data_IF_881275272014
#
_entry.id   IF_881275272014
#
_cell.length_a   1.000
_cell.length_b   1.000
_cell.length_c   1.000
_cell.angle_alpha   90.00
_cell.angle_beta   90.00
_cell.angle_gamma   90.00
#
_symmetry.space_group_name_H-M   'P 1'
#
loop_
_entity.id
_entity.type
_entity.pdbx_description
1 polymer ?
#
# COMPACT_ATOMS: atom_id res chain seq x y z
N UNK A 1 3.83 -53.13 -6.62
CA UNK A 1 4.32 -51.78 -7.36
C UNK A 1 3.65 -50.49 -6.93
N UNK A 2 3.87 -49.69 -5.93
CA UNK A 2 3.32 -48.50 -5.27
C UNK A 2 3.86 -47.57 -5.85
N UNK A 3 2.85 -46.46 -6.85
CA UNK A 3 3.45 -45.01 -7.16
C UNK A 3 2.21 -44.54 -5.83
N UNK A 4 3.74 -43.63 -5.26
CA UNK A 4 2.98 -42.63 -4.62
C UNK A 4 2.61 -41.32 -5.34
N UNK A 5 2.07 -40.61 -5.26
CA UNK A 5 1.68 -39.18 -6.38
C UNK A 5 2.37 -38.06 -4.63
N UNK A 6 2.87 -37.38 -5.19
CA UNK A 6 3.62 -36.53 -4.23
C UNK A 6 2.19 -36.13 -3.83
N UNK A 7 2.94 -35.84 -2.30
CA UNK A 7 1.97 -35.21 -1.34
C UNK A 7 2.10 -33.50 -1.56
N UNK A 8 1.22 -32.61 -1.89
CA UNK A 8 1.25 -31.15 -2.37
C UNK A 8 0.65 -30.94 -1.20
N UNK A 9 1.49 -30.62 -0.23
CA UNK A 9 0.63 -29.61 1.08
C UNK A 9 0.22 -28.94 0.24
N UNK A 10 -1.20 -28.49 0.76
CA UNK A 10 -1.63 -26.81 0.50
C UNK A 10 -0.73 -26.07 0.80
N UNK A 11 -0.16 -25.24 0.22
CA UNK A 11 0.29 -24.17 0.73
C UNK A 11 -0.77 -23.66 1.36
N UNK A 12 -0.42 -22.31 2.58
CA UNK A 12 -1.37 -21.65 3.00
C UNK A 12 -1.45 -20.53 2.31
N UNK A 13 -2.94 -19.53 1.68
CA UNK A 13 -2.68 -18.32 1.23
C UNK A 13 -2.89 -17.42 1.79
N UNK A 14 -2.38 -16.27 1.52
CA UNK A 14 -1.90 -14.95 2.45
C UNK A 14 -2.78 -13.92 1.14
N UNK A 15 -3.27 -13.05 1.30
CA UNK A 15 -3.55 -11.82 0.58
C UNK A 15 -2.73 -10.40 0.82
N UNK A 16 -2.52 -10.31 -0.44
CA UNK A 16 -1.53 -8.74 -0.28
C UNK A 16 -2.22 -7.78 -0.83
N UNK A 17 -2.51 -7.04 -0.03
CA UNK A 17 -3.49 -5.71 -0.80
C UNK A 17 -2.41 -4.63 -1.70
N UNK A 18 -2.28 -4.36 -2.22
CA UNK A 18 -1.16 -3.35 -2.49
C UNK A 18 -1.78 -2.21 -4.00
N UNK A 19 -1.37 -1.31 -4.15
CA UNK A 19 -1.85 -0.08 -5.28
C UNK A 19 -1.14 -0.71 -6.19
N UNK A 20 -1.86 -0.30 -7.53
CA UNK A 20 -1.48 -0.64 -9.13
C UNK A 20 -0.04 0.08 -9.78
N UNK A 21 0.31 1.25 -8.60
CA UNK A 21 1.45 1.89 -9.35
C UNK A 21 2.38 1.12 -9.32
N UNK A 22 3.58 1.57 -10.27
CA UNK A 22 4.75 0.95 -10.99
C UNK A 22 5.79 0.82 -9.82
N UNK A 23 6.07 1.32 -8.55
CA UNK A 23 6.72 0.75 -7.57
C UNK A 23 6.09 -0.50 -7.02
N UNK A 24 4.92 -0.28 -6.57
CA UNK A 24 4.33 -1.35 -5.86
C UNK A 24 4.31 -2.93 -6.73
N UNK A 25 3.94 -2.51 -7.91
CA UNK A 25 4.49 -3.42 -9.27
C UNK A 25 6.08 -3.87 -8.97
N UNK A 26 6.69 -3.41 -8.95
CA UNK A 26 8.26 -3.52 -8.85
C UNK A 26 8.39 -4.43 -7.64
N UNK A 27 7.98 -3.62 -6.87
CA UNK A 27 8.59 -4.25 -5.43
C UNK A 27 7.61 -5.68 -5.33
N UNK A 28 6.54 -6.37 -5.36
CA UNK A 28 5.67 -7.45 -5.83
C UNK A 28 5.68 -8.48 -6.78
N UNK A 29 6.89 -8.11 -7.45
CA UNK A 29 6.64 -8.62 -9.14
C UNK A 29 7.50 -10.11 -8.28
N UNK A 30 8.56 -10.16 -7.49
CA UNK A 30 8.75 -11.81 -7.47
C UNK A 30 7.98 -12.33 -6.49
N UNK A 31 7.07 -11.99 -5.81
CA UNK A 31 5.84 -12.86 -5.52
C UNK A 31 4.57 -13.01 -6.34
N UNK A 32 4.69 -11.86 -6.97
CA UNK A 32 3.34 -12.02 -8.07
C UNK A 32 3.87 -13.14 -9.46
N UNK A 33 5.50 -13.15 -9.58
CA UNK A 33 5.85 -14.14 -10.78
C UNK A 33 6.04 -15.43 -10.13
N UNK A 34 6.47 -15.58 -8.92
CA UNK A 34 6.88 -16.95 -8.59
C UNK A 34 8.33 -17.17 -8.49
N UNK A 35 8.98 -15.99 -8.50
CA UNK A 35 10.33 -15.71 -9.12
C UNK A 35 11.11 -16.15 -7.38
N UNK A 36 10.13 -16.09 -6.39
CA UNK A 36 10.52 -16.13 -4.78
C UNK A 36 10.25 -17.38 -4.19
N UNK A 37 11.10 -18.31 -3.66
CA UNK A 37 10.88 -19.16 -2.83
C UNK A 37 9.94 -18.99 -1.38
N UNK A 38 8.68 -19.70 -1.47
CA UNK A 38 8.16 -19.37 -0.43
C UNK A 38 7.34 -20.35 0.00
N UNK A 39 6.92 -20.37 1.44
CA UNK A 39 6.34 -21.30 1.99
C UNK A 39 4.56 -21.22 1.88
N UNK A 40 4.19 -19.80 1.19
CA UNK A 40 3.07 -19.25 1.25
C UNK A 40 2.79 -19.30 -0.54
N UNK A 41 1.39 -18.97 -0.62
CA UNK A 41 0.92 -18.71 -2.15
C UNK A 41 0.33 -17.06 -1.97
N UNK A 42 0.65 -16.52 -2.75
CA UNK A 42 -0.30 -15.13 -2.64
C UNK A 42 -1.28 -14.71 -3.95
N UNK A 43 -2.24 -14.34 -2.84
CA UNK A 43 -3.32 -13.56 -3.44
C UNK A 43 -3.23 -12.09 -3.82
N UNK A 44 -2.78 -11.91 -5.00
CA UNK A 44 -3.05 -9.96 -5.04
C UNK A 44 -4.49 -9.33 -5.23
N UNK A 45 -4.27 -8.57 -4.14
CA UNK A 45 -5.72 -7.40 -4.60
C UNK A 45 -5.09 -6.18 -4.63
N UNK A 46 -4.83 -5.55 -6.14
CA UNK A 46 -4.83 -4.06 -6.40
C UNK A 46 -6.04 -3.00 -6.12
N UNK A 47 -5.58 -2.42 -5.62
CA UNK A 47 -6.48 -0.97 -5.34
C UNK A 47 -5.72 0.71 -4.79
N UNK A 48 -6.14 1.43 -5.59
CA UNK A 48 -5.98 2.83 -4.76
C UNK A 48 -5.63 3.65 -3.14
N UNK A 49 -4.65 3.47 -3.14
CA UNK A 49 -3.78 3.96 -1.54
C UNK A 49 -5.34 4.71 -0.63
N UNK A 50 -6.30 4.85 -1.13
CA UNK A 50 -7.06 5.38 -0.47
C UNK A 50 -7.97 4.74 0.25
N UNK A 51 -8.72 3.96 -0.81
CA UNK A 51 -9.51 2.42 -0.47
C UNK A 51 -8.62 1.44 0.06
N UNK A 52 -7.42 1.56 0.01
CA UNK A 52 -6.88 0.57 0.78
C UNK A 52 -6.55 1.28 2.30
N UNK A 53 -6.31 2.27 2.66
CA UNK A 53 -6.52 2.69 3.74
C UNK A 53 -8.05 2.79 4.22
N UNK A 54 -8.91 3.14 4.20
CA UNK A 54 -10.48 2.54 4.46
C UNK A 54 -10.57 1.29 4.77
N UNK A 55 -10.08 0.27 3.54
CA UNK A 55 -10.42 -1.10 4.29
C UNK A 55 -9.35 -1.48 5.57
N UNK A 56 -8.51 -0.63 5.68
CA UNK A 56 -7.23 -1.37 6.69
C UNK A 56 -8.23 -0.50 7.44
N UNK A 57 -8.80 0.81 8.10
CA UNK A 57 -9.88 1.22 8.84
C UNK A 57 -10.56 0.00 9.39
N UNK A 58 -11.43 -0.59 8.35
CA UNK A 58 -12.10 -1.29 9.04
C UNK A 58 -11.88 -2.87 9.32
N UNK A 59 -10.62 -3.32 9.19
CA UNK A 59 -9.51 -4.71 9.12
C UNK A 59 -9.61 -5.61 8.67
N UNK A 60 -10.48 -5.10 7.18
CA UNK A 60 -10.68 -6.01 5.85
C UNK A 60 -9.59 -6.98 5.74
N UNK A 61 -8.32 -6.60 5.91
CA UNK A 61 -7.40 -7.21 4.93
C UNK A 61 -6.57 -8.07 5.93
N UNK A 62 -5.58 -8.96 5.26
CA UNK A 62 -4.95 -10.17 6.18
C UNK A 62 -3.56 -8.70 5.99
N UNK A 63 -2.90 -8.59 4.87
CA UNK A 63 -1.77 -7.98 4.71
C UNK A 63 -2.34 -6.49 3.35
N UNK A 64 -2.21 -5.52 3.86
CA UNK A 64 -2.43 -4.15 2.59
C UNK A 64 -0.77 -3.44 3.11
N UNK A 65 -0.69 -2.65 1.93
CA UNK A 65 -0.26 -1.13 1.72
C UNK A 65 -1.10 -0.59 2.36
N UNK A 66 -0.41 0.99 3.22
CA UNK A 66 -0.85 1.86 3.96
C UNK A 66 -0.16 2.54 4.37
N UNK A 67 -0.89 4.25 4.37
CA UNK A 67 -0.27 4.86 4.79
C UNK A 67 0.00 5.19 5.70
N UNK A 68 0.83 6.11 6.29
CA UNK A 68 1.85 6.61 7.42
C UNK A 68 0.84 6.86 8.46
N UNK A 69 -0.09 8.20 7.72
CA UNK A 69 -1.52 8.76 8.05
C UNK A 69 -2.40 7.56 9.00
N UNK A 70 -3.10 7.06 7.66
CA UNK A 70 -3.56 5.89 8.28
C UNK A 70 -3.43 4.91 8.76
N UNK A 71 -2.03 4.38 8.85
CA UNK A 71 -1.38 3.54 10.03
C UNK A 71 -1.58 3.94 10.91
N UNK A 72 -1.11 5.08 12.16
CA UNK A 72 -1.48 5.66 13.17
C UNK A 72 -2.98 5.44 14.03
N UNK A 73 -4.04 5.56 12.82
CA UNK A 73 -5.54 4.76 13.72
C UNK A 73 -5.57 3.65 13.51
N UNK A 74 -5.02 2.23 13.19
CA UNK A 74 -4.92 1.06 12.42
C UNK A 74 -3.98 0.02 13.77
N UNK A 75 -2.83 0.78 14.01
CA UNK A 75 -1.80 0.12 14.89
C UNK A 75 -2.02 -0.65 16.17
N UNK A 76 -3.45 -0.48 16.75
CA UNK A 76 -4.20 -1.58 17.38
C UNK A 76 -4.52 -2.93 16.78
N UNK A 77 -4.85 -2.76 15.81
CA UNK A 77 -4.83 -3.82 14.69
C UNK A 77 -4.02 -4.61 13.34
N UNK A 78 -2.83 -4.23 13.16
CA UNK A 78 -1.95 -4.27 12.07
C UNK A 78 -0.59 -3.96 12.77
N UNK A 79 0.46 -5.12 12.51
CA UNK A 79 1.63 -4.82 12.92
C UNK A 79 2.18 -4.38 11.11
N UNK A 80 3.43 -3.64 11.71
CA UNK A 80 4.23 -2.56 10.41
C UNK A 80 5.07 -3.94 9.98
N UNK A 81 5.52 -4.08 9.05
CA UNK A 81 6.11 -4.82 8.07
C UNK A 81 7.63 -4.03 8.22
N UNK A 82 8.85 -4.86 8.53
CA UNK A 82 10.24 -4.14 7.80
C UNK A 82 10.75 -4.12 6.65
N UNK A 83 9.76 -4.30 5.67
CA UNK A 83 9.98 -4.53 3.89
C UNK A 83 8.74 -3.67 3.64
N UNK A 84 9.01 -3.03 2.16
CA UNK A 84 7.95 -3.19 1.44
C UNK A 84 7.17 -1.55 1.59
N UNK A 85 7.93 -0.77 2.18
CA UNK A 85 7.58 0.74 2.42
C UNK A 85 8.37 1.65 1.42
N UNK A 86 7.66 2.75 1.24
CA UNK A 86 8.23 3.87 0.33
C UNK A 86 8.50 4.92 0.80
N UNK A 87 9.56 5.52 1.01
CA UNK A 87 10.00 6.43 2.00
C UNK A 87 10.76 7.59 1.21
N UNK A 88 10.38 8.96 1.15
CA UNK A 88 11.14 9.94 0.54
C UNK A 88 12.20 10.76 1.13
N UNK A 89 13.88 10.80 0.86
CA UNK A 89 14.59 11.58 1.53
C UNK A 89 14.95 12.69 0.10
N UNK A 90 14.57 14.53 1.01
CA UNK A 90 14.77 15.12 0.01
C UNK A 90 13.55 15.26 -1.30
N UNK A 91 12.49 14.52 -1.11
CA UNK A 91 11.07 14.21 -1.82
C UNK A 91 10.56 13.84 -1.56
N UNK A 92 8.99 14.25 -2.07
CA UNK A 92 7.90 13.77 -1.68
C UNK A 92 6.59 14.27 -2.39
N UNK A 93 5.33 14.43 -2.05
CA UNK A 93 4.19 14.90 -2.31
C UNK A 93 4.14 16.15 -2.95
N UNK A 94 3.63 17.12 -3.54
CA UNK A 94 3.35 18.13 -3.85
C UNK A 94 2.36 18.90 -4.69
N UNK A 95 2.48 19.81 -4.12
CA UNK A 95 1.71 21.13 -4.58
C UNK A 95 1.64 21.37 -6.02
N UNK A 96 1.05 21.12 -6.65
CA UNK A 96 0.94 22.01 -8.09
C UNK A 96 -0.28 22.85 -8.80
N UNK A 97 0.15 23.80 -9.25
CA UNK A 97 -0.81 24.63 -10.22
C UNK A 97 -0.84 25.02 -11.74
N UNK A 98 -1.99 25.49 -12.14
CA UNK A 98 -2.09 25.56 -13.69
C UNK A 98 -0.98 27.18 -13.08
N UNK A 99 -1.56 28.03 -12.94
CA UNK A 99 -1.15 29.44 -12.50
C UNK A 99 -0.68 29.58 -11.24
N UNK A 100 0.36 30.21 -11.39
CA UNK A 100 1.38 30.73 -10.61
C UNK A 100 0.42 31.87 -9.29
N UNK A 101 0.89 31.59 -7.58
CA UNK A 101 0.37 32.07 -6.44
C UNK A 101 1.28 32.29 -5.94
N UNK A 102 1.14 32.97 -4.85
CA UNK A 102 1.89 33.03 -3.53
C UNK A 102 1.52 32.09 -2.31
N UNK A 103 2.54 31.27 -2.50
CA UNK A 103 2.32 30.03 -0.67
C UNK A 103 1.34 30.69 0.43
N UNK A 104 1.30 31.68 0.60
CA UNK A 104 0.82 32.28 1.76
C UNK A 104 -1.46 32.52 1.12
N UNK A 105 -1.07 32.39 -0.17
CA UNK A 105 -2.48 32.42 -0.83
C UNK A 105 -2.94 31.13 -0.71
N UNK A 106 -2.51 29.98 -0.62
CA UNK A 106 -3.01 28.47 -0.28
C UNK A 106 -4.07 27.99 0.61
N UNK A 107 -4.14 28.75 1.61
CA UNK A 107 -5.25 29.00 2.87
C UNK A 107 -6.97 29.01 1.99
N UNK A 108 -6.67 29.92 0.84
CA UNK A 108 -7.71 30.21 0.10
C UNK A 108 -7.91 29.81 -1.00
N UNK A 109 -7.24 28.57 -1.22
CA UNK A 109 -7.26 28.07 -2.80
C UNK A 109 -8.24 27.04 -2.66
N UNK A 110 -9.01 25.86 -3.05
CA UNK A 110 -9.56 24.96 -3.11
C UNK A 110 -8.69 23.51 -3.73
N UNK A 111 -8.11 22.39 -3.01
CA UNK A 111 -7.22 21.85 -3.02
C UNK A 111 -7.58 20.37 -3.59
N UNK A 112 -7.67 19.98 -4.64
CA UNK A 112 -7.89 18.97 -4.91
C UNK A 112 -6.97 17.72 -3.88
N UNK A 113 -7.49 16.59 -3.04
CA UNK A 113 -6.50 15.73 -2.56
C UNK A 113 -6.51 14.48 -3.02
N UNK A 114 -5.49 13.45 -2.86
CA UNK A 114 -5.29 12.24 -3.27
C UNK A 114 -6.53 11.20 -2.14
N UNK A 115 -6.71 11.74 -1.33
CA UNK A 115 -7.14 10.80 -0.21
C UNK A 115 -7.29 11.50 1.21
N UNK A 116 -8.17 11.00 2.22
CA UNK A 116 -8.34 12.21 3.37
C UNK A 116 -7.19 11.61 4.47
N UNK A 117 -6.51 10.40 4.21
CA UNK A 117 -5.97 9.09 5.20
C UNK A 117 -4.52 8.88 4.22
N UNK A 118 -4.33 9.59 3.31
CA UNK A 118 -2.87 10.03 2.60
C UNK A 118 -2.31 10.44 3.51
N UNK A 119 -0.69 10.07 3.38
CA UNK A 119 0.64 10.74 4.06
C UNK A 119 0.90 11.92 3.09
N UNK A 120 -0.15 12.39 1.93
CA UNK A 120 0.22 13.44 1.43
C UNK A 120 -0.61 14.49 2.10
N UNK A 121 -2.00 13.91 2.49
CA UNK A 121 -2.95 14.71 3.21
C UNK A 121 -2.42 15.35 4.06
N UNK A 122 -1.69 14.10 5.16
CA UNK A 122 -1.00 14.73 6.21
C UNK A 122 -0.12 15.87 6.51
N UNK A 123 1.09 15.87 5.35
CA UNK A 123 2.06 16.85 5.37
C UNK A 123 1.89 18.19 4.99
N UNK A 124 0.57 18.24 4.07
CA UNK A 124 -0.45 19.63 3.90
C UNK A 124 -1.36 19.84 4.91
N UNK A 125 -1.72 19.63 5.77
CA UNK A 125 -2.77 19.64 6.62
C UNK A 125 -3.08 21.08 7.37
#
# INVERSE_FOLDING_TARGET
>A
MAFFLPYTANMPQITVAHSPDSDDAFMFWGLASGAVESNYEFEHILRDIQTLNEWAMEGRLESTAVSVHAFAYVADKYALLRHGGSFGDGYGPMIVSIEPFAPEDLSAKKIAIPGLLTSAYLAYR
#
